data_IF_686734845409
#
_entry.id   IF_686734845409
#
_cell.length_a   1.000
_cell.length_b   1.000
_cell.length_c   1.000
_cell.angle_alpha   90.00
_cell.angle_beta   90.00
_cell.angle_gamma   90.00
#
_symmetry.space_group_name_H-M   'P 1'
#
loop_
_entity.id
_entity.type
_entity.pdbx_description
1 polymer ?
#
# COMPACT_ATOMS: atom_id res chain seq x y z
N UNK A 1 -5.53 13.21 -0.10
CA UNK A 1 -6.29 12.10 -0.43
C UNK A 1 -6.29 10.50 0.61
N UNK A 2 -6.65 9.99 0.88
CA UNK A 2 -6.80 9.14 2.27
C UNK A 2 -6.78 7.75 1.29
N UNK A 3 -5.91 6.91 1.21
CA UNK A 3 -5.53 5.52 0.73
C UNK A 3 -5.12 4.69 1.78
N UNK A 4 -5.89 3.35 1.36
CA UNK A 4 -5.64 2.11 2.03
C UNK A 4 -5.07 0.90 0.76
N UNK A 5 -3.90 0.44 0.94
CA UNK A 5 -3.39 -0.95 0.36
C UNK A 5 -3.73 -2.32 1.03
N UNK A 6 -4.44 -2.93 -0.04
CA UNK A 6 -4.65 -4.57 0.37
C UNK A 6 -4.10 -5.07 -0.66
N UNK A 7 -3.09 -6.38 -0.10
CA UNK A 7 -2.14 -7.14 -0.65
C UNK A 7 -0.72 -6.43 -0.76
N UNK A 8 -0.32 -5.49 0.42
CA UNK A 8 0.48 -4.84 0.26
C UNK A 8 2.22 -5.96 0.15
N UNK A 9 1.76 -7.27 0.71
CA UNK A 9 3.09 -8.24 0.56
C UNK A 9 3.49 -8.54 -0.86
N UNK A 10 2.54 -8.73 -1.40
CA UNK A 10 2.43 -8.61 -3.34
C UNK A 10 3.50 -7.86 -3.53
N UNK A 11 3.93 -8.33 -4.97
CA UNK A 11 4.92 -7.98 -5.75
C UNK A 11 4.42 -5.98 -6.41
N UNK A 12 3.33 -6.05 -6.87
CA UNK A 12 2.11 -5.12 -7.11
C UNK A 12 2.03 -4.20 -5.70
N UNK A 13 1.88 -4.72 -4.54
CA UNK A 13 1.40 -3.82 -3.44
C UNK A 13 2.96 -3.01 -2.73
N UNK A 14 3.90 -4.02 -2.97
CA UNK A 14 4.66 -3.00 -2.31
C UNK A 14 5.43 -2.21 -3.46
N UNK A 15 5.20 -2.34 -4.65
CA UNK A 15 5.76 -1.12 -5.60
C UNK A 15 4.75 0.12 -5.73
N UNK A 16 3.40 -0.60 -5.81
CA UNK A 16 2.37 0.73 -5.25
C UNK A 16 2.86 1.54 -3.75
N UNK A 17 2.90 0.65 -3.12
CA UNK A 17 3.91 1.58 -1.62
C UNK A 17 4.45 2.30 -1.60
N UNK A 18 5.80 1.86 -2.73
CA UNK A 18 6.95 2.36 -3.06
C UNK A 18 6.72 3.88 -4.11
N UNK A 19 5.80 3.70 -4.74
CA UNK A 19 5.40 4.87 -5.73
C UNK A 19 4.66 6.08 -4.65
N UNK A 20 3.61 5.75 -3.74
CA UNK A 20 2.72 6.09 -2.61
C UNK A 20 3.23 7.23 -1.55
N UNK A 21 4.23 7.05 -1.07
CA UNK A 21 4.87 6.99 0.22
C UNK A 21 5.38 8.16 0.32
N UNK A 22 5.63 8.72 -1.10
CA UNK A 22 6.58 9.74 -0.95
C UNK A 22 5.64 10.84 -1.85
N UNK A 23 4.35 10.31 -2.14
CA UNK A 23 3.42 11.56 -3.20
C UNK A 23 2.94 12.66 -2.24
N UNK A 24 3.01 13.50 -2.49
CA UNK A 24 2.56 14.54 -1.52
C UNK A 24 1.58 15.06 -0.92
N UNK A 25 0.37 14.83 -2.20
CA UNK A 25 -0.67 14.65 -2.17
C UNK A 25 -1.89 13.10 -1.59
N UNK A 26 -0.80 12.09 -0.80
CA UNK A 26 -1.58 11.44 -0.81
C UNK A 26 -1.23 10.63 0.92
N UNK A 27 -1.93 10.46 1.32
CA UNK A 27 -1.97 9.72 2.81
C UNK A 27 -2.06 8.37 2.92
N UNK A 28 -1.57 7.27 3.12
CA UNK A 28 -1.69 5.97 3.68
C UNK A 28 -1.99 5.76 4.96
N UNK A 29 -3.55 5.15 4.79
CA UNK A 29 -4.04 5.28 6.05
C UNK A 29 -4.37 3.82 6.52
N UNK A 30 -4.27 2.83 5.59
CA UNK A 30 -3.94 1.49 5.96
C UNK A 30 -3.30 0.59 5.18
N UNK A 31 -2.15 -0.22 5.38
CA UNK A 31 -2.19 -1.51 5.02
C UNK A 31 -2.40 -3.19 5.32
N UNK A 32 -2.37 -4.01 4.77
CA UNK A 32 -2.80 -4.76 5.15
C UNK A 32 -2.15 -6.22 3.82
N UNK A 33 -2.49 -7.58 4.46
CA UNK A 33 -2.34 -8.32 3.41
C UNK A 33 -2.93 -9.62 4.25
N UNK A 34 -3.17 -10.55 3.21
CA UNK A 34 -3.73 -11.95 4.32
C UNK A 34 -2.80 -12.89 3.47
N UNK A 35 -1.68 -13.44 4.04
CA UNK A 35 -1.24 -14.69 3.92
C UNK A 35 -2.25 -15.80 4.69
N UNK A 36 -2.32 -16.87 3.24
CA UNK A 36 -3.12 -18.25 4.16
C UNK A 36 -1.50 -18.96 4.18
N UNK A 37 -1.42 -19.04 5.45
CA UNK A 37 0.11 -20.45 5.76
C UNK A 37 -0.48 -21.69 6.26
#
# INVERSE_FOLDING_TARGET
MKVGVVGASGYVGGETLRLLVNHPDVEITMVTSRQHV
#
